data_IF_492138196476
#
_entry.id   IF_492138196476
#
_cell.length_a   1.000
_cell.length_b   1.000
_cell.length_c   1.000
_cell.angle_alpha   90.00
_cell.angle_beta   90.00
_cell.angle_gamma   90.00
#
_symmetry.space_group_name_H-M   'P 1'
#
loop_
_entity.id
_entity.type
_entity.pdbx_description
1 polymer ?
#
# COMPACT_ATOMS: atom_id res chain seq x y z
N UNK A 1 -25.56 38.44 -13.74
CA UNK A 1 -24.93 37.88 -12.74
C UNK A 1 -24.19 37.03 -12.94
N UNK A 2 -23.02 36.53 -13.31
CA UNK A 2 -22.37 35.60 -13.29
C UNK A 2 -21.92 34.65 -11.71
N UNK A 3 -21.78 33.35 -11.24
CA UNK A 3 -21.86 32.79 -11.08
C UNK A 3 -19.72 32.46 -10.67
N UNK A 4 -19.44 32.79 -10.04
CA UNK A 4 -18.09 32.58 -9.58
C UNK A 4 -17.78 30.63 -10.02
N UNK A 5 -16.53 30.43 -10.29
CA UNK A 5 -16.21 29.23 -10.60
C UNK A 5 -15.66 28.24 -9.20
N UNK A 6 -16.65 27.68 -8.99
CA UNK A 6 -16.00 26.50 -7.80
C UNK A 6 -14.78 25.71 -7.96
N UNK A 7 -14.03 26.65 -7.32
CA UNK A 7 -12.77 26.27 -6.79
C UNK A 7 -12.51 24.98 -6.81
N UNK A 8 -12.31 23.90 -7.77
CA UNK A 8 -12.14 22.91 -7.65
C UNK A 8 -10.87 22.15 -7.13
N UNK A 9 -11.02 21.59 -5.60
CA UNK A 9 -9.86 21.55 -4.77
C UNK A 9 -8.91 20.27 -5.37
N UNK A 10 -7.69 20.70 -5.27
CA UNK A 10 -6.51 19.84 -5.94
C UNK A 10 -7.05 18.39 -5.67
N UNK A 11 -7.14 17.81 -6.08
CA UNK A 11 -7.79 16.19 -6.20
C UNK A 11 -6.35 15.79 -5.53
N UNK A 12 -6.17 15.45 -3.54
CA UNK A 12 -4.80 14.91 -3.36
C UNK A 12 -4.30 13.81 -3.85
N UNK A 13 -3.41 13.85 -4.85
CA UNK A 13 -2.13 13.29 -5.45
C UNK A 13 -1.92 12.13 -4.36
N UNK A 14 -2.73 10.81 -4.36
CA UNK A 14 -1.80 10.23 -3.29
C UNK A 14 -0.64 10.24 -3.69
N UNK A 15 0.38 10.57 -3.11
CA UNK A 15 1.79 10.44 -3.36
C UNK A 15 2.27 8.39 -3.09
N UNK A 16 1.89 8.15 -4.22
CA UNK A 16 2.92 6.35 -4.52
C UNK A 16 4.08 6.41 -4.71
N UNK A 17 4.69 6.33 -3.66
CA UNK A 17 6.09 6.01 -3.09
C UNK A 17 6.29 4.98 -3.55
N UNK A 18 7.16 4.78 -4.70
CA UNK A 18 7.54 3.48 -4.88
C UNK A 18 8.45 2.66 -4.42
N UNK A 19 8.89 1.89 -3.80
CA UNK A 19 10.11 1.01 -2.89
C UNK A 19 10.37 -0.34 -3.32
N UNK A 20 12.17 -0.80 -3.84
CA UNK A 20 11.81 -1.80 -4.55
C UNK A 20 12.57 -2.89 -3.14
N UNK A 21 12.32 -3.95 -2.70
CA UNK A 21 12.84 -4.64 -1.73
C UNK A 21 13.77 -6.07 -2.51
N UNK A 22 14.78 -6.12 -2.34
CA UNK A 22 15.29 -7.39 -2.09
C UNK A 22 14.89 -8.85 -1.65
N UNK A 23 14.26 -9.58 -1.70
CA UNK A 23 13.59 -10.73 -1.01
C UNK A 23 14.48 -11.72 -0.84
N UNK A 24 14.90 -12.84 -0.37
CA UNK A 24 14.87 -14.54 -0.45
C UNK A 24 14.04 -14.97 -1.68
N UNK A 25 13.89 -15.99 -2.23
CA UNK A 25 13.21 -16.77 -3.25
C UNK A 25 11.85 -17.57 -2.61
N UNK A 26 12.72 -17.99 -1.34
CA UNK A 26 11.86 -18.69 -0.78
C UNK A 26 10.21 -17.43 0.16
N UNK A 27 11.05 -16.69 0.46
CA UNK A 27 10.17 -14.99 1.06
C UNK A 27 9.32 -14.72 -0.12
N UNK A 28 9.59 -14.54 -1.38
CA UNK A 28 8.75 -14.55 -2.38
C UNK A 28 7.91 -15.30 -2.84
N UNK A 29 7.79 -16.61 -3.28
CA UNK A 29 6.88 -17.96 -3.40
C UNK A 29 5.86 -17.85 -1.45
N UNK A 30 6.52 -17.44 -0.94
CA UNK A 30 5.16 -17.43 0.83
C UNK A 30 4.57 -16.62 0.18
N UNK A 31 4.73 -15.52 -0.02
CA UNK A 31 4.34 -13.81 -0.46
C UNK A 31 3.32 -14.33 -1.43
N UNK A 32 3.93 -14.96 -2.49
CA UNK A 32 2.43 -14.64 -3.94
C UNK A 32 1.94 -15.93 -3.30
N UNK A 33 1.96 -17.23 -2.37
CA UNK A 33 0.87 -18.25 -2.93
C UNK A 33 0.14 -17.27 -1.37
N UNK A 34 0.21 -16.51 -0.29
CA UNK A 34 -0.40 -15.73 0.57
C UNK A 34 -1.27 -14.65 -0.91
N UNK A 35 -1.08 -14.21 -1.44
CA UNK A 35 -1.50 -12.90 -2.58
C UNK A 35 -2.51 -14.16 -3.46
N UNK A 36 -2.15 -15.25 -3.68
CA UNK A 36 -2.90 -16.11 -4.28
C UNK A 36 -4.46 -16.54 -3.79
N UNK A 37 -4.12 -16.94 -2.32
CA UNK A 37 -4.99 -17.02 -1.44
C UNK A 37 -5.88 -16.36 -1.19
N UNK A 38 -5.87 -14.62 -0.93
CA UNK A 38 -6.38 -13.44 -0.98
C UNK A 38 -6.84 -12.73 -1.63
N UNK A 39 -6.54 -13.36 -2.97
CA UNK A 39 -7.32 -12.72 -3.97
C UNK A 39 -6.79 -11.30 -4.62
N UNK A 40 -5.45 -11.22 -3.50
CA UNK A 40 -5.12 -9.47 -3.57
C UNK A 40 -3.45 -9.98 -4.44
N UNK A 41 -3.07 -8.31 -4.89
CA UNK A 41 -1.80 -8.57 -5.07
C UNK A 41 -1.05 -8.55 -4.24
N UNK A 42 0.44 -9.38 -4.41
CA UNK A 42 1.28 -9.36 -3.62
C UNK A 42 1.58 -8.58 -3.22
N UNK A 43 2.13 -6.81 -3.91
CA UNK A 43 2.57 -5.83 -3.09
C UNK A 43 1.41 -5.11 -2.04
N UNK A 44 0.46 -5.56 -1.98
CA UNK A 44 -0.65 -5.32 -1.39
C UNK A 44 -0.98 -6.21 -0.11
N UNK A 45 -0.33 -7.24 -0.23
CA UNK A 45 -0.09 -8.28 0.94
C UNK A 45 0.89 -7.70 1.87
N UNK A 46 1.96 -7.61 1.00
CA UNK A 46 2.90 -7.54 1.79
C UNK A 46 3.10 -5.77 2.78
N UNK A 47 2.40 -5.03 2.07
CA UNK A 47 2.05 -3.54 2.65
C UNK A 47 1.31 -3.87 4.31
N UNK A 48 -0.08 -5.03 4.07
CA UNK A 48 -0.60 -5.42 5.00
C UNK A 48 0.04 -6.10 6.03
N UNK A 49 1.29 -6.72 5.77
CA UNK A 49 2.09 -7.28 6.75
C UNK A 49 3.27 -6.43 7.68
N UNK A 50 3.14 -5.68 6.50
CA UNK A 50 4.38 -4.27 7.05
C UNK A 50 3.67 -3.36 8.14
N UNK A 51 2.80 -3.37 7.41
CA UNK A 51 1.77 -2.31 8.29
C UNK A 51 1.65 -3.21 9.85
N UNK A 52 0.76 -4.03 10.13
CA UNK A 52 0.55 -5.15 10.91
C UNK A 52 1.88 -5.02 11.74
N UNK A 53 3.14 -5.61 11.21
CA UNK A 53 4.26 -5.51 11.80
C UNK A 53 4.37 -4.51 12.63
N UNK A 54 4.76 -3.33 12.08
CA UNK A 54 5.05 -1.99 12.15
C UNK A 54 3.84 -1.84 13.85
N UNK A 55 2.63 -1.68 13.61
CA UNK A 55 1.78 -1.53 14.60
C UNK A 55 1.77 -2.51 15.74
N UNK A 56 2.06 -3.49 15.23
CA UNK A 56 2.70 -4.73 16.78
C UNK A 56 3.77 -4.24 17.55
N UNK A 57 4.60 -3.59 16.74
CA UNK A 57 5.88 -2.99 17.42
C UNK A 57 5.88 -1.49 18.30
N UNK A 58 4.63 -1.15 18.19
CA UNK A 58 4.16 0.08 18.59
C UNK A 58 5.04 1.38 17.77
N UNK A 59 5.44 0.85 16.36
CA UNK A 59 5.95 1.95 15.68
C UNK A 59 4.86 2.68 14.96
N UNK A 60 3.73 2.31 14.78
CA UNK A 60 2.62 2.75 14.02
C UNK A 60 0.82 2.69 15.07
N UNK A 61 0.16 3.93 15.03
CA UNK A 61 -0.60 4.10 15.85
C UNK A 61 -2.26 3.87 14.86
#
# INVERSE_FOLDING_TARGET
MRKPPQAQSPAQKKLKTNFSVRIAPDVRAALNKAAEREDRSAGNVALRYIVEGLKAGGYLK
#
